data_IF_582382197569
#
_entry.id   IF_582382197569
#
_cell.length_a   1.000
_cell.length_b   1.000
_cell.length_c   1.000
_cell.angle_alpha   90.00
_cell.angle_beta   90.00
_cell.angle_gamma   90.00
#
_symmetry.space_group_name_H-M   'P 1'
#
loop_
_entity.id
_entity.type
_entity.pdbx_description
1 polymer ?
#
# COMPACT_ATOMS: atom_id res chain seq x y z
N UNK A 1 -44.62 12.42 49.86
CA UNK A 1 -44.09 11.34 48.65
C UNK A 1 -44.77 11.62 47.46
N UNK A 2 -43.78 12.01 46.44
CA UNK A 2 -44.26 12.77 45.60
C UNK A 2 -43.59 10.96 44.18
N UNK A 3 -45.06 10.69 43.66
CA UNK A 3 -45.02 9.76 42.24
C UNK A 3 -44.33 10.11 41.05
N UNK A 4 -43.37 9.73 40.50
CA UNK A 4 -42.96 10.42 39.53
C UNK A 4 -43.85 9.31 38.79
N UNK A 5 -44.11 9.70 37.59
CA UNK A 5 -45.65 8.53 36.70
C UNK A 5 -44.29 8.25 35.68
N UNK A 6 -44.71 6.99 35.55
CA UNK A 6 -44.11 6.06 34.87
C UNK A 6 -43.29 5.94 33.25
N UNK A 7 -44.61 6.84 32.99
CA UNK A 7 -44.40 7.81 31.40
C UNK A 7 -43.36 8.80 31.90
N UNK A 8 -42.86 9.29 32.79
CA UNK A 8 -41.35 9.63 32.70
C UNK A 8 -40.34 9.21 33.24
N UNK A 9 -40.35 8.04 33.75
CA UNK A 9 -39.01 7.36 33.73
C UNK A 9 -38.78 6.44 32.44
N UNK A 10 -40.04 6.01 31.58
CA UNK A 10 -39.69 5.46 30.24
C UNK A 10 -39.00 7.03 28.97
N UNK A 11 -39.50 8.13 29.11
CA UNK A 11 -38.50 9.30 28.19
C UNK A 11 -37.31 8.93 28.46
N UNK A 12 -36.70 9.25 30.19
CA UNK A 12 -35.66 9.24 31.00
C UNK A 12 -34.93 8.54 30.25
N UNK A 13 -34.69 7.48 30.46
CA UNK A 13 -34.83 5.79 29.75
C UNK A 13 -33.52 6.01 28.51
N UNK A 14 -35.26 6.26 27.55
CA UNK A 14 -34.77 6.67 26.31
C UNK A 14 -33.65 7.88 25.20
N UNK A 15 -34.07 8.66 26.71
CA UNK A 15 -32.63 9.85 26.42
C UNK A 15 -31.18 9.20 26.36
N UNK A 16 -31.13 8.24 27.86
CA UNK A 16 -29.85 7.80 28.16
C UNK A 16 -29.53 6.72 27.37
N UNK A 17 -30.74 6.12 26.56
CA UNK A 17 -30.19 5.07 25.71
C UNK A 17 -29.79 5.50 24.14
N UNK A 18 -30.24 6.35 23.92
CA UNK A 18 -29.93 7.55 22.42
C UNK A 18 -28.28 8.11 22.28
N UNK A 19 -27.93 9.05 24.01
CA UNK A 19 -26.68 9.60 24.35
C UNK A 19 -26.05 8.77 24.41
N UNK A 20 -25.82 7.87 24.69
CA UNK A 20 -24.99 6.37 24.66
C UNK A 20 -24.61 5.62 23.46
N UNK A 21 -25.88 5.55 22.56
CA UNK A 21 -25.30 4.83 21.47
C UNK A 21 -25.04 5.79 20.17
N UNK A 22 -24.92 7.64 20.62
CA UNK A 22 -24.63 8.43 19.59
C UNK A 22 -23.07 8.28 20.18
N UNK A 23 -22.84 8.53 21.73
CA UNK A 23 -21.41 8.38 22.13
C UNK A 23 -20.37 7.58 21.94
N UNK A 24 -20.76 6.20 22.04
CA UNK A 24 -20.31 5.36 21.46
C UNK A 24 -20.16 4.98 19.27
N UNK A 25 -21.15 5.91 18.46
CA UNK A 25 -20.94 5.67 17.48
C UNK A 25 -19.89 6.73 17.11
N UNK A 26 -20.01 8.19 17.68
CA UNK A 26 -18.58 8.75 17.88
C UNK A 26 -17.08 8.57 18.34
N UNK A 27 -17.51 7.64 19.53
CA UNK A 27 -16.06 6.57 19.72
C UNK A 27 -15.21 5.73 18.49
N UNK A 28 -16.57 5.55 17.91
CA UNK A 28 -16.49 3.84 16.64
C UNK A 28 -16.02 4.98 15.75
N UNK A 29 -16.66 6.37 15.45
CA UNK A 29 -15.93 6.61 13.98
C UNK A 29 -14.36 7.03 13.43
N UNK A 30 -13.82 6.82 12.30
CA UNK A 30 -12.53 6.64 12.15
C UNK A 30 -12.11 7.97 12.27
N UNK A 31 -10.71 7.83 12.84
CA UNK A 31 -9.81 8.76 12.95
C UNK A 31 -9.40 9.30 11.47
N UNK A 32 -9.71 9.68 10.61
CA UNK A 32 -9.49 10.31 9.32
C UNK A 32 -8.98 11.74 9.65
N UNK A 33 -9.20 12.57 10.32
CA UNK A 33 -8.21 13.64 10.29
C UNK A 33 -6.90 13.22 11.52
N UNK A 34 -6.06 13.94 10.56
CA UNK A 34 -4.20 13.39 10.91
C UNK A 34 -3.97 14.25 11.66
N UNK A 35 -3.30 14.77 12.92
CA UNK A 35 -2.57 15.80 13.22
C UNK A 35 -1.32 16.24 12.64
N UNK A 36 -0.71 17.13 12.87
CA UNK A 36 0.87 18.13 12.55
C UNK A 36 1.29 16.62 12.28
N UNK A 37 1.43 15.78 13.82
CA UNK A 37 2.64 14.76 13.67
C UNK A 37 2.55 13.48 12.62
N UNK A 38 0.92 13.06 12.93
CA UNK A 38 0.92 12.07 11.62
C UNK A 38 1.39 12.59 10.26
N UNK A 39 1.02 13.96 9.97
CA UNK A 39 1.50 14.49 8.64
C UNK A 39 2.49 14.42 8.68
N UNK A 40 3.75 14.75 9.77
CA UNK A 40 5.07 14.74 9.49
C UNK A 40 5.86 12.95 9.45
N UNK A 41 5.16 12.33 10.42
CA UNK A 41 5.41 10.64 10.07
C UNK A 41 5.01 10.06 8.87
N UNK A 42 3.98 10.62 7.87
CA UNK A 42 3.44 10.16 6.77
C UNK A 42 4.34 10.94 5.88
N UNK A 43 4.90 12.16 5.80
CA UNK A 43 5.96 12.61 5.08
C UNK A 43 7.45 11.43 4.85
N UNK A 44 7.72 11.57 6.31
CA UNK A 44 8.31 10.64 5.90
C UNK A 44 8.57 9.56 5.81
N UNK A 45 7.55 8.45 6.00
CA UNK A 45 7.66 7.37 5.38
C UNK A 45 7.20 7.11 3.48
N UNK A 46 6.23 8.47 3.00
CA UNK A 46 6.40 8.77 1.92
C UNK A 46 7.90 8.97 1.63
N UNK A 47 9.10 9.67 1.91
CA UNK A 47 10.03 10.06 1.13
C UNK A 47 11.11 8.82 1.46
N UNK A 48 10.62 7.73 2.47
CA UNK A 48 11.47 6.63 2.46
C UNK A 48 10.92 5.38 0.98
N UNK A 49 10.01 5.01 0.80
CA UNK A 49 9.57 4.39 0.29
C UNK A 49 9.46 5.50 -1.64
N UNK A 50 9.19 6.54 -1.76
CA UNK A 50 9.08 6.72 -2.51
C UNK A 50 10.50 6.92 -3.40
N UNK A 51 11.40 7.42 -2.33
CA UNK A 51 13.50 7.16 -2.79
C UNK A 51 13.63 5.83 -2.91
N UNK A 52 13.18 5.12 -2.46
CA UNK A 52 12.86 3.07 -2.60
C UNK A 52 12.67 2.90 -4.46
N UNK A 53 11.43 3.47 -4.62
CA UNK A 53 10.77 3.20 -5.93
C UNK A 53 11.62 3.70 -6.86
N UNK A 54 12.38 5.06 -6.55
CA UNK A 54 12.70 5.80 -7.88
C UNK A 54 14.17 5.01 -7.99
N UNK A 55 14.79 4.96 -7.00
CA UNK A 55 16.12 4.01 -7.00
C UNK A 55 15.97 2.44 -7.63
N UNK A 56 14.83 1.90 -7.66
CA UNK A 56 14.36 0.71 -8.27
C UNK A 56 14.33 1.02 -9.76
N UNK A 57 13.63 2.13 -10.41
CA UNK A 57 13.38 2.47 -11.66
C UNK A 57 14.88 2.92 -12.05
N UNK A 58 15.61 3.71 -11.51
CA UNK A 58 16.68 4.03 -11.96
C UNK A 58 17.78 2.96 -12.34
N UNK A 59 17.64 1.40 -12.03
CA UNK A 59 18.69 0.68 -12.23
C UNK A 59 18.19 -0.26 -13.03
N UNK A 60 16.89 0.55 -14.10
CA UNK A 60 16.47 0.16 -15.34
C UNK A 60 16.70 -1.01 -16.01
N UNK A 61 16.47 -2.48 -14.96
CA UNK A 61 16.18 -3.56 -14.90
C UNK A 61 14.83 -4.38 -16.28
N UNK A 62 14.21 -3.48 -16.41
CA UNK A 62 13.81 -3.75 -17.91
C UNK A 62 13.57 -2.51 -18.46
N UNK A 63 13.78 -2.64 -20.34
CA UNK A 63 13.16 -1.54 -20.54
C UNK A 63 12.05 -1.26 -20.78
N UNK A 64 11.60 -0.14 -21.02
CA UNK A 64 9.87 0.31 -20.95
C UNK A 64 9.11 0.04 -19.33
N UNK A 65 10.10 -0.07 -18.66
CA UNK A 65 9.28 -0.93 -17.23
C UNK A 65 8.08 0.39 -17.00
N UNK A 66 7.18 0.04 -16.44
CA UNK A 66 5.98 1.00 -15.73
C UNK A 66 6.64 1.71 -14.95
N UNK A 67 5.75 2.73 -14.46
CA UNK A 67 6.98 3.81 -13.74
C UNK A 67 6.31 3.12 -12.04
N UNK A 68 7.64 3.18 -11.52
CA UNK A 68 7.61 2.55 -10.17
C UNK A 68 6.24 3.37 -9.18
N UNK A 69 6.95 4.57 -8.98
CA UNK A 69 6.45 6.31 -7.90
C UNK A 69 4.91 6.15 -7.62
N UNK A 70 4.16 5.56 -8.83
CA UNK A 70 2.49 5.26 -8.43
C UNK A 70 2.05 4.57 -8.12
N UNK A 71 3.07 3.29 -7.95
CA UNK A 71 2.83 2.45 -7.40
C UNK A 71 2.56 2.28 -6.38
N UNK A 72 4.05 2.86 -5.47
CA UNK A 72 4.35 3.01 -4.30
C UNK A 72 3.57 3.78 -3.69
N UNK A 73 3.42 5.66 -4.26
CA UNK A 73 2.43 6.10 -3.70
C UNK A 73 0.88 5.53 -2.90
N UNK A 74 0.49 4.61 -3.97
CA UNK A 74 -0.93 3.83 -3.79
C UNK A 74 -0.90 2.91 -2.54
N UNK A 75 0.10 2.43 -2.44
CA UNK A 75 0.29 1.15 -1.36
C UNK A 75 0.40 2.04 -0.17
N UNK A 76 1.48 3.42 -0.22
CA UNK A 76 1.17 4.13 1.23
C UNK A 76 -0.23 4.77 1.59
N UNK A 77 -0.83 5.28 0.70
CA UNK A 77 -2.12 5.84 0.54
C UNK A 77 -3.27 4.81 1.15
N UNK A 78 -3.45 3.50 0.49
CA UNK A 78 -4.03 2.42 0.67
C UNK A 78 -3.51 2.08 2.32
N UNK A 79 -2.76 1.92 2.98
CA UNK A 79 -2.03 1.50 4.24
C UNK A 79 -2.25 2.41 5.25
N UNK A 80 -2.29 3.78 4.72
CA UNK A 80 -2.95 5.07 5.66
C UNK A 80 -3.97 4.93 5.68
N UNK A 81 -5.26 5.19 5.04
CA UNK A 81 -6.17 4.64 4.91
C UNK A 81 -6.74 3.54 5.91
N UNK A 82 -6.34 2.27 5.38
CA UNK A 82 -6.15 0.67 6.21
C UNK A 82 -5.83 0.91 7.57
N UNK A 83 -4.77 1.34 7.60
CA UNK A 83 -4.55 1.77 9.23
C UNK A 83 -5.54 2.56 10.06
N UNK A 84 -5.80 3.60 9.69
CA UNK A 84 -7.11 4.14 10.56
C UNK A 84 -8.85 4.37 10.67
N UNK A 85 -8.44 2.88 9.60
CA UNK A 85 -10.04 2.14 10.04
C UNK A 85 -10.57 1.39 11.04
N UNK A 86 -11.31 1.48 11.77
CA UNK A 86 -11.69 0.67 12.71
C UNK A 86 -12.33 -0.28 12.45
N UNK A 87 -11.92 -0.86 11.65
CA UNK A 87 -12.04 -2.35 11.45
C UNK A 87 -11.75 -3.37 12.09
N UNK A 88 -12.05 -5.08 11.72
CA UNK A 88 -11.30 -6.32 11.85
C UNK A 88 -10.15 -6.30 10.58
N UNK A 89 -8.84 -6.53 10.90
CA UNK A 89 -7.64 -6.63 9.99
C UNK A 89 -8.29 -7.57 9.33
N UNK A 90 -8.85 -8.39 9.50
CA UNK A 90 -9.19 -9.38 9.08
C UNK A 90 -10.35 -9.52 7.37
N UNK A 91 -10.74 -8.02 7.45
CA UNK A 91 -11.47 -7.90 6.19
C UNK A 91 -11.03 -6.71 6.03
N UNK A 92 -9.88 -5.76 6.68
CA UNK A 92 -9.36 -4.72 5.95
C UNK A 92 -8.09 -5.16 4.72
N UNK A 93 -7.23 -6.40 5.38
CA UNK A 93 -6.20 -7.20 4.49
C UNK A 93 -6.88 -7.15 3.25
N UNK A 94 -7.95 -8.01 2.73
CA UNK A 94 -8.51 -8.69 1.56
C UNK A 94 -8.63 -7.78 0.48
N UNK A 95 -9.06 -6.62 0.92
CA UNK A 95 -9.77 -5.12 0.37
C UNK A 95 -8.47 -4.78 -0.13
N UNK A 96 -7.09 -4.46 0.50
CA UNK A 96 -6.14 -3.35 0.70
C UNK A 96 -5.70 -4.03 -0.86
N UNK A 97 -5.67 -5.62 -0.62
CA UNK A 97 -4.80 -6.67 -1.70
C UNK A 97 -5.78 -6.46 -2.95
N UNK A 98 -7.33 -6.47 -2.69
CA UNK A 98 -7.75 -6.63 -3.93
C UNK A 98 -7.23 -4.95 -5.01
N UNK A 99 -7.49 -4.15 -3.99
CA UNK A 99 -6.90 -2.87 -4.53
C UNK A 99 -5.50 -2.37 -5.19
N UNK A 100 -4.25 -3.96 -4.19
CA UNK A 100 -3.21 -3.85 -4.69
C UNK A 100 -3.42 -4.70 -6.81
N UNK A 101 -3.84 -5.88 -6.46
CA UNK A 101 -4.32 -6.34 -7.21
C UNK A 101 -4.45 -5.67 -8.90
N UNK A 102 -5.68 -4.58 -8.53
CA UNK A 102 -5.88 -3.17 -9.66
C UNK A 102 -4.89 -3.20 -10.17
N UNK A 103 -4.04 -2.26 -9.19
CA UNK A 103 -2.44 -1.56 -9.15
C UNK A 103 -1.55 -2.00 -10.19
N UNK A 104 -1.29 -3.40 -9.70
CA UNK A 104 -0.60 -4.00 -10.44
C UNK A 104 -1.20 -4.13 -11.64
N UNK A 105 -2.41 -4.48 -12.35
CA UNK A 105 -2.99 -4.72 -13.23
C UNK A 105 -2.86 -3.45 -14.06
N UNK A 106 -3.16 -2.34 -13.46
CA UNK A 106 -2.86 -1.08 -14.49
C UNK A 106 -1.20 -0.73 -15.10
N UNK A 107 -0.51 -1.15 -13.90
CA UNK A 107 1.23 -1.08 -14.30
C UNK A 107 0.89 -2.23 -15.20
N UNK A 108 0.88 -3.58 -15.12
CA UNK A 108 1.31 -4.31 -16.00
C UNK A 108 0.37 -4.21 -17.65
N UNK A 109 -0.64 -3.30 -17.79
CA UNK A 109 -1.27 -3.03 -18.82
C UNK A 109 -0.32 -2.47 -20.08
N UNK A 110 0.02 -1.33 -19.11
CA UNK A 110 0.78 -0.36 -19.55
C UNK A 110 2.42 -0.77 -20.51
N UNK A 111 2.65 -2.39 -19.57
CA UNK A 111 3.99 -2.71 -20.58
C UNK A 111 3.79 -4.19 -21.31
N UNK A 112 2.32 -4.07 -21.44
CA UNK A 112 1.56 -5.37 -22.34
C UNK A 112 1.51 -4.64 -24.06
N UNK A 113 1.58 -5.28 -24.59
CA UNK A 113 1.27 -4.88 -26.13
C UNK A 113 -0.36 -4.87 -26.36
N UNK A 114 -0.96 -3.62 -27.33
CA UNK A 114 -1.99 -3.84 -27.41
C UNK A 114 -2.47 -2.00 -27.78
N UNK A 115 -3.33 -1.28 -28.79
CA UNK A 115 -3.89 -0.40 -28.87
C UNK A 115 -4.94 0.14 -27.89
N UNK A 116 -5.31 -1.18 -27.83
CA UNK A 116 -6.52 -0.55 -26.45
C UNK A 116 -6.88 -1.42 -25.30
N UNK A 117 -7.49 -1.10 -23.93
CA UNK A 117 -6.69 -1.76 -23.03
C UNK A 117 -7.26 -3.24 -22.75
N UNK A 118 -8.70 -3.17 -23.81
CA UNK A 118 -8.99 -4.79 -24.06
C UNK A 118 -7.66 -5.47 -24.71
N UNK A 119 -7.21 -5.33 -25.32
CA UNK A 119 -6.19 -5.70 -26.15
C UNK A 119 -4.85 -6.12 -25.24
N UNK A 120 -4.59 -4.99 -24.34
CA UNK A 120 -3.64 -5.19 -23.51
C UNK A 120 -3.56 -6.09 -22.37
N UNK A 121 -4.34 -6.38 -21.86
CA UNK A 121 -5.61 -7.24 -20.87
C UNK A 121 -5.22 -8.93 -21.21
N UNK A 122 -5.78 -8.42 -22.75
CA UNK A 122 -5.23 -9.99 -23.50
C UNK A 122 -3.99 -10.75 -23.39
N UNK A 123 -3.24 -9.70 -23.79
CA UNK A 123 -2.07 -9.91 -24.11
C UNK A 123 -1.09 -10.33 -22.49
N UNK A 124 -1.30 -9.83 -21.58
CA UNK A 124 -1.28 -9.78 -19.91
C UNK A 124 -1.68 -11.21 -19.49
N UNK A 125 -2.73 -11.85 -20.24
CA UNK A 125 -3.38 -12.96 -20.13
C UNK A 125 -3.03 -13.84 -20.67
N UNK A 126 -1.85 -13.60 -21.89
CA UNK A 126 -1.85 -15.01 -22.34
C UNK A 126 -0.21 -14.83 -22.74
N UNK A 127 0.36 -13.90 -21.76
CA UNK A 127 2.03 -14.13 -21.62
C UNK A 127 2.17 -14.78 -20.52
N UNK A 128 1.05 -14.16 -19.44
CA UNK A 128 0.86 -15.08 -17.73
C UNK A 128 0.81 -16.32 -18.30
N UNK A 129 0.07 -17.24 -19.42
CA UNK A 129 -0.49 -18.55 -19.30
C UNK A 129 0.62 -19.21 -19.47
N UNK A 130 1.49 -18.53 -20.97
CA UNK A 130 2.64 -18.75 -21.38
C UNK A 130 3.57 -19.13 -20.59
N UNK A 131 3.83 -18.02 -20.08
CA UNK A 131 5.29 -18.33 -18.85
C UNK A 131 4.65 -19.44 -17.96
N UNK A 132 3.72 -19.51 -17.39
CA UNK A 132 2.97 -20.58 -16.57
C UNK A 132 3.58 -21.76 -17.16
N UNK A 133 3.30 -22.09 -18.04
CA UNK A 133 3.33 -23.65 -18.80
C UNK A 133 5.14 -23.37 -19.19
N UNK A 134 5.67 -22.69 -19.22
CA UNK A 134 6.51 -22.86 -19.37
C UNK A 134 7.53 -22.91 -18.24
N UNK A 135 7.64 -22.16 -17.32
CA UNK A 135 7.70 -22.62 -15.83
C UNK A 135 7.61 -23.85 -15.19
N UNK A 136 6.25 -24.55 -15.43
CA UNK A 136 5.48 -25.79 -14.71
C UNK A 136 6.48 -27.14 -15.73
N UNK A 137 6.82 -26.97 -17.08
CA UNK A 137 8.15 -27.55 -18.20
C UNK A 137 8.76 -27.84 -17.44
N UNK A 138 9.35 -26.97 -16.66
CA UNK A 138 11.13 -27.16 -16.07
C UNK A 138 11.95 -25.67 -16.90
N UNK A 139 11.35 -25.52 -17.91
CA UNK A 139 11.82 -24.44 -18.27
C UNK A 139 11.95 -22.85 -18.19
N UNK A 140 12.93 -22.09 -18.83
CA UNK A 140 13.59 -20.60 -18.69
C UNK A 140 12.70 -19.65 -19.32
N UNK A 141 11.73 -19.16 -18.85
CA UNK A 141 11.13 -17.83 -19.72
C UNK A 141 11.68 -16.81 -20.09
N UNK A 142 12.13 -16.18 -21.18
CA UNK A 142 12.72 -15.15 -21.51
C UNK A 142 11.49 -13.87 -21.61
N UNK A 143 10.66 -13.54 -21.32
CA UNK A 143 9.64 -12.77 -21.39
C UNK A 143 9.60 -12.09 -19.64
N UNK A 144 9.96 -10.58 -19.57
CA UNK A 144 10.09 -9.78 -18.51
C UNK A 144 8.54 -9.44 -17.77
N UNK A 145 7.51 -9.95 -18.30
CA UNK A 145 6.12 -9.24 -17.68
C UNK A 145 6.16 -10.21 -16.02
N UNK A 146 6.20 -10.98 -16.18
CA UNK A 146 6.17 -11.69 -14.80
C UNK A 146 7.28 -11.49 -14.07
N UNK A 147 8.20 -10.77 -14.04
CA UNK A 147 9.50 -9.80 -13.19
C UNK A 147 8.45 -8.73 -12.98
N UNK A 148 7.85 -7.27 -14.05
CA UNK A 148 7.27 -6.55 -13.73
C UNK A 148 6.18 -6.54 -12.92
N UNK A 149 4.94 -7.51 -12.69
CA UNK A 149 4.34 -7.87 -11.91
C UNK A 149 4.85 -8.06 -10.69
N UNK A 150 5.74 -9.35 -10.33
CA UNK A 150 6.45 -9.27 -8.91
C UNK A 150 7.09 -7.95 -8.45
N UNK A 151 7.61 -7.29 -9.32
CA UNK A 151 8.30 -6.35 -8.67
C UNK A 151 7.28 -4.91 -8.13
N UNK A 152 6.03 -4.59 -8.48
CA UNK A 152 4.96 -3.59 -9.08
C UNK A 152 4.34 -4.29 -7.34
N UNK A 153 3.89 -5.92 -7.38
CA UNK A 153 3.44 -6.36 -6.27
C UNK A 153 4.10 -5.96 -5.30
N UNK A 154 5.55 -6.78 -4.95
CA UNK A 154 6.36 -6.46 -3.96
C UNK A 154 6.10 -4.87 -3.46
N UNK A 155 6.58 -3.64 -4.15
CA UNK A 155 6.24 -2.19 -3.72
C UNK A 155 4.97 -2.08 -3.63
N UNK A 156 3.75 -2.30 -3.85
CA UNK A 156 2.38 -1.93 -3.58
C UNK A 156 2.06 -2.17 -1.67
N UNK A 157 2.48 -3.87 -1.96
CA UNK A 157 2.53 -4.35 -0.68
C UNK A 157 3.54 -4.24 0.58
N UNK A 158 5.12 -3.77 0.15
CA UNK A 158 5.97 -3.33 0.85
C UNK A 158 5.39 -1.78 1.98
N UNK A 159 4.90 -1.16 0.67
CA UNK A 159 4.39 0.34 0.56
C UNK A 159 3.17 0.12 1.75
N UNK A 160 2.70 -0.20 1.53
CA UNK A 160 1.23 -0.47 2.27
C UNK A 160 1.26 -1.21 3.29
N UNK A 161 2.10 -2.48 3.53
CA UNK A 161 2.62 -2.97 4.89
C UNK A 161 3.34 -2.24 5.89
N UNK A 162 4.56 -1.29 5.47
CA UNK A 162 5.00 -0.10 6.21
C UNK A 162 4.28 0.67 6.23
N UNK A 163 3.18 1.64 5.90
CA UNK A 163 2.41 2.30 6.36
C UNK A 163 1.28 2.08 7.53
N UNK A 164 0.91 1.00 7.26
CA UNK A 164 0.39 0.11 8.07
C UNK A 164 1.39 -0.49 9.66
N UNK A 165 2.17 -0.79 9.29
CA UNK A 165 2.75 -0.99 10.92
C UNK A 165 3.20 0.30 11.74
N UNK A 166 3.24 1.31 10.96
CA UNK A 166 3.30 3.18 11.29
C UNK A 166 2.65 2.90 11.83
N UNK A 167 1.28 3.31 11.69
CA UNK A 167 0.37 3.71 11.87
C UNK A 167 -0.29 2.67 13.07
N UNK A 168 -0.62 1.34 12.99
CA UNK A 168 -1.32 0.52 13.89
C UNK A 168 -0.34 -0.16 14.44
N UNK A 169 0.54 -0.48 14.27
CA UNK A 169 1.25 -1.30 14.62
C UNK A 169 2.47 -0.55 15.53
N UNK A 170 2.81 0.42 15.73
CA UNK A 170 3.67 1.78 16.33
C UNK A 170 4.74 1.16 15.92
N UNK A 171 4.94 0.59 14.62
CA UNK A 171 6.51 -0.15 14.43
C UNK A 171 6.62 0.27 13.42
N UNK A 172 7.76 1.40 13.19
CA UNK A 172 8.46 1.72 11.91
C UNK A 172 9.16 0.99 11.32
N UNK A 173 10.08 0.16 12.05
CA UNK A 173 11.07 -0.98 11.67
C UNK A 173 10.67 -1.58 9.95
N UNK A 174 9.67 -1.82 9.91
CA UNK A 174 8.84 -2.85 9.10
C UNK A 174 9.12 -1.17 8.15
N UNK A 175 8.72 -0.66 7.76
CA UNK A 175 9.05 0.58 6.58
C UNK A 175 10.58 0.60 6.24
N UNK A 176 11.36 1.06 7.11
CA UNK A 176 12.95 1.04 7.62
C UNK A 176 13.92 -0.29 6.88
N UNK A 177 13.67 -0.32 7.79
CA UNK A 177 14.96 -1.60 7.38
C UNK A 177 15.09 -2.61 6.24
N UNK A 178 13.49 -3.20 5.59
CA UNK A 178 13.63 -3.68 4.23
C UNK A 178 13.93 -2.62 3.09
N UNK A 179 13.39 -1.33 3.53
CA UNK A 179 13.96 -0.07 2.37
C UNK A 179 15.32 0.32 2.51
N UNK A 180 15.99 0.53 3.39
CA UNK A 180 17.19 0.23 3.46
C UNK A 180 18.46 -1.44 2.83
N UNK A 181 17.99 -1.94 3.02
CA UNK A 181 18.50 -3.27 2.44
C UNK A 181 18.02 -3.06 1.19
N UNK A 182 17.04 -2.77 0.55
CA UNK A 182 16.53 -2.38 -1.10
C UNK A 182 17.85 -1.86 -1.42
N UNK A 183 18.04 -0.49 -0.82
CA UNK A 183 18.52 0.80 -1.56
C UNK A 183 20.08 0.66 -1.92
N UNK A 184 21.06 -0.09 -0.49
CA UNK A 184 21.93 -0.31 -0.10
C UNK A 184 22.33 -1.89 -1.82
N UNK A 185 21.41 -2.48 -1.58
CA UNK A 185 21.75 -3.69 -2.85
C UNK A 185 21.40 -3.15 -4.06
N UNK A 186 20.74 -2.06 -4.41
CA UNK A 186 20.39 -1.57 -5.70
C UNK A 186 21.98 -0.56 -6.20
N UNK A 187 22.31 0.38 -4.99
CA UNK A 187 23.67 1.02 -4.79
C UNK A 187 24.87 0.01 -5.13
N UNK A 188 24.97 -0.93 -4.55
CA UNK A 188 26.42 -1.69 -4.80
C UNK A 188 26.47 -2.40 -6.19
N UNK A 189 24.79 -2.58 -6.96
CA UNK A 189 24.96 -2.96 -7.86
C UNK A 189 25.30 -1.53 -9.40
N UNK A 190 25.22 -0.50 -9.04
CA UNK A 190 25.63 0.60 -9.51
C UNK A 190 27.01 1.37 -9.35
N UNK A 191 27.93 0.74 -10.24
CA UNK A 191 29.22 1.29 -9.44
C UNK A 191 29.54 3.02 -10.09
N UNK A 192 29.51 3.95 -9.48
CA UNK A 192 30.43 4.97 -9.71
C UNK A 192 29.29 6.04 -9.74
N UNK A 193 28.07 5.49 -9.63
CA UNK A 193 26.94 6.80 -9.31
C UNK A 193 26.94 7.65 -7.65
N UNK A 194 26.75 8.47 -7.82
CA UNK A 194 26.11 9.86 -6.60
C UNK A 194 24.90 8.74 -5.90
N UNK A 195 24.93 8.26 -4.59
CA UNK A 195 24.02 7.94 -3.96
C UNK A 195 22.52 8.78 -3.28
N UNK A 196 22.52 10.01 -3.83
CA UNK A 196 21.34 10.77 -3.62
C UNK A 196 20.12 10.60 -3.65
N UNK A 197 19.94 9.50 -3.75
CA UNK A 197 18.35 8.78 -3.24
C UNK A 197 19.14 8.01 -1.86
N UNK A 198 20.33 7.91 -1.70
CA UNK A 198 20.07 7.18 -0.35
C UNK A 198 20.34 8.19 0.75
N UNK A 199 20.36 9.20 0.58
CA UNK A 199 21.07 10.18 1.49
C UNK A 199 18.90 10.85 1.82
N UNK A 200 18.51 11.10 0.64
CA UNK A 200 17.21 11.43 0.75
C UNK A 200 16.10 9.95 1.86
N UNK A 201 16.91 8.95 1.66
CA UNK A 201 16.03 7.29 2.41
C UNK A 201 16.32 7.88 4.06
N UNK A 202 17.57 8.47 3.92
CA UNK A 202 18.42 8.58 5.43
C UNK A 202 17.69 9.59 6.53
N UNK A 203 17.17 10.69 5.39
CA UNK A 203 16.22 11.50 5.80
C UNK A 203 14.76 11.45 6.38
N UNK A 204 14.46 10.71 5.74
CA UNK A 204 13.00 9.73 6.31
C UNK A 204 12.66 8.51 6.70
N UNK A 205 14.25 8.04 6.94
CA UNK A 205 14.18 6.60 8.17
C UNK A 205 14.43 6.78 9.54
#
# INVERSE_FOLDING_TARGET
>A
MAGISSSQQIGATRERSGARRAGEAVVRAPRLLMSWEDWLTFGAVMLVFLTVAASIQSANWVNRMPPMVPTAATGLLVGLFAARIRANSALIHPVALAIGVLVVLIAAQSYADGDVLQDRLADVRVRMTEWWNIVRAGDISNDNLPFVILVHSITFLAAYLGTWSVYRWHNPWLAVIPGGVVILANISALRGEPSVGFIFYLFGA
#
